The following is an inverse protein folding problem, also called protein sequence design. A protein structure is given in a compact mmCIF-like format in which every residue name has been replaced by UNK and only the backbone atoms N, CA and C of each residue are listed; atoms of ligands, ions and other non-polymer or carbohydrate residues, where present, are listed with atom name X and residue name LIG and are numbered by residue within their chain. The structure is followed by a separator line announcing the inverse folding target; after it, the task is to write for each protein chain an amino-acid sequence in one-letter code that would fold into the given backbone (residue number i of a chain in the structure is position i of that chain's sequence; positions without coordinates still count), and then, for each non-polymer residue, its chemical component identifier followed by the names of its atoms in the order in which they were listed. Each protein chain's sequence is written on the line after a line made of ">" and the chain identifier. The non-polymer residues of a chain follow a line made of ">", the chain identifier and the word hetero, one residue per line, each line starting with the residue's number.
data_IF_723635572246
#
_entry.id   IF_723635572246
#
_cell.length_a   1.000
_cell.length_b   1.000
_cell.length_c   1.000
_cell.angle_alpha   90.00
_cell.angle_beta   90.00
_cell.angle_gamma   90.00
#
_symmetry.space_group_name_H-M   'P 1'
#
loop_
_entity.id
_entity.type
_entity.pdbx_description
1 polymer ?
#
# COMPACT_ATOMS: atom_id res chain seq x y z
N UNK A 1 15.65 -2.19 -28.54
CA UNK A 1 16.36 -3.35 -27.92
C UNK A 1 16.17 -2.71 -26.40
N UNK A 2 15.26 -3.82 -25.79
CA UNK A 2 15.36 -4.12 -24.46
C UNK A 2 16.04 -5.54 -24.32
N UNK A 3 17.35 -4.95 -23.65
CA UNK A 3 18.12 -6.05 -23.15
C UNK A 3 17.04 -6.68 -22.18
N UNK A 4 17.45 -8.32 -22.33
CA UNK A 4 16.76 -9.37 -21.89
C UNK A 4 17.03 -9.08 -20.09
N UNK A 5 15.44 -9.11 -20.14
CA UNK A 5 15.50 -8.61 -18.37
C UNK A 5 15.61 -10.08 -17.26
N UNK A 6 16.62 -10.41 -16.97
CA UNK A 6 16.93 -11.07 -16.07
C UNK A 6 16.40 -11.13 -14.55
N UNK A 7 14.91 -11.87 -14.21
CA UNK A 7 14.58 -11.95 -12.76
C UNK A 7 15.62 -12.63 -12.20
N UNK A 8 16.29 -12.40 -11.05
CA UNK A 8 16.71 -12.81 -10.14
C UNK A 8 15.30 -12.77 -8.77
N UNK A 9 15.05 -13.88 -8.49
CA UNK A 9 14.27 -14.85 -7.19
C UNK A 9 14.92 -14.88 -6.32
N UNK A 10 15.22 -13.96 -5.33
CA UNK A 10 16.13 -14.53 -3.96
C UNK A 10 14.86 -15.20 -2.69
N UNK A 11 15.29 -16.11 -2.68
CA UNK A 11 14.33 -16.74 -1.79
C UNK A 11 15.36 -17.50 -0.59
N UNK A 12 14.59 -17.54 1.07
CA UNK A 12 15.47 -18.01 2.18
C UNK A 12 14.75 -19.49 2.82
N UNK A 13 15.02 -20.22 2.26
CA UNK A 13 15.23 -21.89 2.61
C UNK A 13 14.93 -21.95 4.09
N UNK A 14 14.47 -23.47 4.59
CA UNK A 14 14.15 -23.31 5.72
C UNK A 14 15.54 -23.17 6.64
N UNK A 15 16.52 -23.66 6.39
CA UNK A 15 17.83 -23.46 6.77
C UNK A 15 18.09 -21.65 6.84
N UNK A 16 17.35 -20.93 6.69
CA UNK A 16 18.34 -19.68 6.33
C UNK A 16 18.99 -19.61 5.02
N UNK A 17 19.28 -20.45 4.20
CA UNK A 17 19.92 -19.98 3.01
C UNK A 17 19.41 -19.52 1.78
N UNK A 18 20.46 -18.40 1.23
CA UNK A 18 19.77 -17.66 0.13
C UNK A 18 19.72 -18.57 -1.43
N UNK A 19 18.83 -19.04 -1.86
CA UNK A 19 18.43 -19.69 -3.38
C UNK A 19 18.11 -18.56 -4.12
N UNK A 20 18.87 -18.93 -5.12
CA UNK A 20 18.72 -17.57 -6.40
C UNK A 20 18.22 -18.79 -7.42
N UNK A 21 16.72 -18.00 -7.74
CA UNK A 21 16.36 -18.58 -9.15
C UNK A 21 16.65 -17.49 -9.85
N UNK A 22 17.50 -17.23 -11.08
CA UNK A 22 17.52 -16.63 -12.50
C UNK A 22 16.04 -17.22 -13.30
N UNK A 23 15.29 -16.70 -13.43
CA UNK A 23 14.19 -16.89 -14.21
C UNK A 23 14.43 -15.73 -15.49
N UNK A 24 14.76 -16.29 -16.67
CA UNK A 24 14.91 -15.77 -17.59
C UNK A 24 13.36 -15.00 -18.67
N UNK A 25 12.64 -13.86 -18.42
CA UNK A 25 11.33 -13.50 -18.65
C UNK A 25 11.71 -12.87 -19.54
N UNK A 26 11.09 -13.52 -21.08
CA UNK A 26 10.96 -12.94 -22.28
C UNK A 26 10.53 -11.60 -22.07
N UNK A 27 10.79 -10.52 -23.07
CA UNK A 27 10.17 -9.16 -23.33
C UNK A 27 8.78 -9.19 -23.00
N UNK A 28 7.71 -9.77 -22.64
CA UNK A 28 6.37 -9.92 -22.39
C UNK A 28 5.87 -10.31 -21.59
N UNK A 29 6.45 -10.83 -20.23
CA UNK A 29 5.44 -10.95 -19.28
C UNK A 29 4.24 -9.89 -18.85
N UNK A 30 3.06 -10.47 -19.00
CA UNK A 30 1.84 -9.29 -18.39
C UNK A 30 2.50 -9.09 -17.22
N UNK A 31 2.12 -7.54 -16.81
CA UNK A 31 1.99 -7.67 -15.58
C UNK A 31 1.31 -8.24 -14.32
N UNK A 32 0.44 -8.97 -14.86
CA UNK A 32 -0.84 -10.22 -14.06
C UNK A 32 0.76 -11.17 -13.85
N UNK A 33 0.88 -11.26 -14.56
CA UNK A 33 1.99 -12.85 -14.45
C UNK A 33 3.47 -12.47 -13.15
N UNK A 34 3.98 -11.12 -13.64
CA UNK A 34 4.65 -10.65 -12.46
C UNK A 34 4.09 -10.53 -11.11
N UNK A 35 2.72 -10.38 -11.39
CA UNK A 35 2.07 -10.20 -9.52
C UNK A 35 1.57 -11.50 -9.17
N UNK A 36 1.55 -12.22 -9.97
CA UNK A 36 1.29 -13.80 -9.86
C UNK A 36 2.49 -14.11 -9.09
N UNK A 37 3.79 -14.35 -9.66
CA UNK A 37 4.60 -15.15 -9.57
C UNK A 37 5.28 -14.22 -8.21
N UNK A 38 5.25 -12.85 -7.79
CA UNK A 38 5.31 -12.28 -6.48
C UNK A 38 4.07 -12.98 -5.58
N UNK A 39 3.21 -12.69 -6.03
CA UNK A 39 2.25 -13.66 -4.33
C UNK A 39 2.07 -15.07 -4.03
N UNK A 40 3.16 -15.69 -5.18
CA UNK A 40 2.83 -17.29 -4.57
C UNK A 40 4.09 -17.33 -3.84
N UNK A 41 5.31 -16.84 -2.75
CA UNK A 41 6.32 -17.12 -2.41
C UNK A 41 6.24 -16.04 -0.96
N UNK A 42 6.11 -16.36 0.38
CA UNK A 42 6.55 -15.98 1.31
C UNK A 42 7.91 -15.12 1.51
N UNK A 43 8.73 -15.84 1.01
CA UNK A 43 10.09 -15.68 1.44
C UNK A 43 10.73 -14.72 0.12
N UNK A 44 10.29 -14.16 -0.71
CA UNK A 44 10.56 -13.49 -1.72
C UNK A 44 11.29 -11.73 -1.63
N UNK A 45 12.24 -12.03 -1.76
CA UNK A 45 13.60 -10.62 -0.76
C UNK A 45 13.58 -9.70 -1.67
N UNK A 46 13.49 -9.77 -3.14
CA UNK A 46 13.38 -8.23 -3.94
C UNK A 46 13.11 -8.46 -5.73
N UNK A 47 13.82 -7.31 -6.31
CA UNK A 47 13.56 -7.38 -7.74
C UNK A 47 15.49 -7.05 -8.52
N UNK A 48 15.73 -7.05 -9.17
CA UNK A 48 16.74 -6.38 -9.30
C UNK A 48 16.59 -6.10 -11.32
N UNK A 49 16.53 -4.65 -11.49
CA UNK A 49 16.62 -4.51 -12.92
C UNK A 49 15.49 -4.23 -13.88
N UNK A 50 14.33 -4.53 -12.59
CA UNK A 50 13.00 -5.04 -14.17
C UNK A 50 12.72 -3.24 -14.09
N UNK A 51 12.46 -2.85 -14.65
CA UNK A 51 11.97 -1.69 -15.30
C UNK A 51 10.45 -1.63 -16.11
N UNK A 52 9.12 -1.02 -15.29
CA UNK A 52 8.03 -1.25 -15.77
C UNK A 52 8.01 -0.17 -17.25
N UNK A 53 7.02 -0.18 -17.95
CA UNK A 53 6.66 0.46 -19.30
C UNK A 53 6.43 1.86 -19.32
N UNK A 54 6.07 2.38 -18.02
CA UNK A 54 5.81 3.95 -17.69
C UNK A 54 7.09 4.83 -16.60
N UNK A 55 7.87 3.63 -16.92
CA UNK A 55 9.55 4.59 -16.25
C UNK A 55 9.76 3.70 -14.54
N UNK A 56 8.86 2.78 -14.32
CA UNK A 56 9.56 2.20 -12.63
C UNK A 56 9.99 1.38 -12.49
N UNK A 57 11.69 1.95 -12.17
CA UNK A 57 12.26 1.05 -11.80
C UNK A 57 12.25 0.30 -10.23
N UNK A 58 12.08 -0.84 -10.42
CA UNK A 58 10.99 -1.64 -9.40
C UNK A 58 12.58 -2.38 -8.84
N UNK A 59 12.60 -2.15 -6.94
CA UNK A 59 13.54 -2.95 -6.24
C UNK A 59 13.32 -3.79 -5.66
N UNK A 60 12.21 -3.83 -4.24
CA UNK A 60 11.39 -4.57 -3.66
C UNK A 60 10.04 -5.13 -3.71
N UNK A 61 9.68 -5.91 -3.22
CA UNK A 61 7.91 -6.26 -2.63
C UNK A 61 8.33 -5.55 -1.24
N UNK A 62 6.76 -4.95 -1.08
CA UNK A 62 7.26 -3.90 0.07
C UNK A 62 5.71 -4.77 0.81
N UNK A 63 4.49 -5.75 0.00
CA UNK A 63 3.29 -5.99 0.71
C UNK A 63 2.50 -6.22 -0.32
N UNK A 64 1.25 -6.75 -0.05
CA UNK A 64 0.83 -7.14 -1.04
C UNK A 64 -0.99 -7.12 -0.27
N UNK A 65 -1.78 -6.65 -1.19
CA UNK A 65 -3.04 -6.82 -0.37
C UNK A 65 -4.35 -7.58 -0.97
N UNK A 66 -5.20 -7.77 -0.75
CA UNK A 66 -6.38 -8.65 -1.87
C UNK A 66 -6.51 -8.63 -3.38
N UNK A 67 -6.07 -7.10 -3.53
CA UNK A 67 -6.23 -6.82 -5.28
C UNK A 67 -5.12 -5.92 -5.47
N UNK A 68 -4.16 -5.66 -4.60
CA UNK A 68 -3.19 -4.88 -4.76
C UNK A 68 -1.68 -5.20 -4.41
N UNK A 69 -0.69 -4.76 -5.38
CA UNK A 69 0.79 -4.82 -4.55
C UNK A 69 1.28 -3.22 -4.41
N UNK A 70 2.10 -3.46 -3.46
CA UNK A 70 3.32 -2.24 -2.78
C UNK A 70 4.46 -2.67 -3.07
N UNK A 71 4.87 -1.72 -4.45
CA UNK A 71 6.24 -2.51 -4.33
C UNK A 71 7.07 -0.99 -4.32
N UNK A 72 8.73 -1.43 -3.77
CA UNK A 72 9.68 0.05 -3.79
C UNK A 72 10.01 -0.54 -5.24
N UNK A 73 9.84 1.54 -5.50
CA UNK A 73 10.55 1.78 -7.45
C UNK A 73 11.45 3.06 -7.16
N UNK A 74 12.13 3.45 -7.67
CA UNK A 74 12.48 4.73 -8.73
C UNK A 74 11.57 4.99 -9.63
N UNK A 75 11.40 6.05 -9.86
CA UNK A 75 10.27 7.07 -10.90
C UNK A 75 11.18 8.78 -10.33
N UNK A 76 11.73 9.07 -11.77
CA UNK A 76 12.62 10.27 -11.81
C UNK A 76 13.86 10.65 -11.21
N UNK A 77 13.79 9.72 -10.70
CA UNK A 77 15.02 9.94 -9.59
C UNK A 77 15.00 9.89 -8.40
N UNK A 78 13.46 9.87 -8.11
CA UNK A 78 13.19 9.65 -6.56
C UNK A 78 12.77 8.07 -6.15
N UNK A 79 12.52 7.64 -4.64
CA UNK A 79 12.19 6.58 -3.83
C UNK A 79 10.77 6.76 -3.86
N UNK A 80 9.50 5.82 -4.20
CA UNK A 80 8.47 5.52 -4.21
C UNK A 80 7.86 4.54 -3.42
N UNK A 81 6.73 4.31 -2.69
CA UNK A 81 5.92 3.03 -2.79
C UNK A 81 4.83 2.97 -4.35
N UNK A 82 5.02 2.17 -4.57
CA UNK A 82 4.06 2.56 -5.84
C UNK A 82 3.00 1.04 -5.79
N UNK A 83 2.22 1.70 -5.66
CA UNK A 83 0.56 0.56 -5.26
C UNK A 83 0.01 0.56 -6.68
N UNK A 84 0.00 -0.70 -7.11
CA UNK A 84 -0.39 -1.16 -8.48
C UNK A 84 -1.55 -2.48 -7.68
N UNK A 85 -2.70 -1.77 -8.69
CA UNK A 85 -4.12 -2.47 -8.70
C UNK A 85 -4.80 -2.60 -9.73
N UNK A 86 -5.53 -4.16 -9.94
CA UNK A 86 -6.76 -3.26 -10.91
C UNK A 86 -7.97 -3.00 -10.74
N UNK A 87 -7.84 -2.25 -9.30
CA UNK A 87 -9.01 -1.73 -9.13
C UNK A 87 -8.59 0.00 -9.27
N UNK A 88 -9.38 0.84 -9.56
CA UNK A 88 -9.40 2.28 -9.50
C UNK A 88 -8.75 2.99 -8.63
N UNK A 89 -8.00 3.66 -8.42
CA UNK A 89 -6.99 4.30 -7.16
C UNK A 89 -7.26 5.20 -7.31
N UNK A 90 -8.36 6.13 -7.72
CA UNK A 90 -8.79 7.80 -7.63
C UNK A 90 -8.95 8.02 -6.69
N UNK A 91 -9.87 7.43 -5.95
CA UNK A 91 -10.25 7.49 -4.28
C UNK A 91 -9.28 8.11 -3.44
N UNK A 92 -8.33 6.72 -3.07
CA UNK A 92 -7.38 7.04 -2.47
C UNK A 92 -6.31 8.09 -2.61
N UNK A 93 -6.36 8.21 -4.25
CA UNK A 93 -5.36 9.53 -4.61
C UNK A 93 -6.15 10.96 -4.40
N UNK A 94 -7.43 10.67 -4.17
CA UNK A 94 -8.13 12.03 -3.77
C UNK A 94 -8.12 12.47 -2.65
N UNK A 95 -8.19 11.71 -1.78
CA UNK A 95 -8.08 11.80 -0.27
C UNK A 95 -6.81 12.36 0.52
N UNK A 96 -5.90 11.51 -0.22
CA UNK A 96 -4.24 12.15 -0.07
C UNK A 96 -4.11 13.37 -0.30
N UNK A 97 -4.61 13.58 -1.69
CA UNK A 97 -4.76 14.72 -2.15
C UNK A 97 -5.38 15.90 -1.51
N UNK A 98 -6.58 16.06 -1.09
CA UNK A 98 -7.06 17.09 0.02
C UNK A 98 -6.66 17.01 1.34
N UNK A 99 -6.11 16.01 2.14
CA UNK A 99 -5.30 15.90 3.61
C UNK A 99 -3.75 16.95 2.91
N UNK A 100 -3.06 16.74 1.66
CA UNK A 100 -1.88 17.85 1.53
C UNK A 100 -2.92 19.08 1.36
N UNK A 101 -3.47 19.49 0.59
CA UNK A 101 -4.27 20.37 0.29
C UNK A 101 -4.41 22.24 1.69
N UNK A 102 -4.67 20.93 2.95
CA UNK A 102 -4.92 21.59 4.22
C UNK A 102 -3.24 22.44 4.79
N UNK A 103 -3.23 23.64 4.25
CA UNK A 103 -2.41 24.50 4.72
C UNK A 103 -1.47 24.98 6.25
N UNK A 104 -2.11 24.31 6.78
CA UNK A 104 -2.22 24.42 8.38
C UNK A 104 -1.23 23.49 9.52
N UNK A 105 -0.73 22.63 8.52
CA UNK A 105 0.03 22.13 9.58
C UNK A 105 1.53 21.56 8.56
N UNK A 106 2.12 22.16 8.86
CA UNK A 106 3.93 21.95 8.53
C UNK A 106 4.23 21.09 9.78
N UNK A 107 3.67 20.87 11.03
CA UNK A 107 3.68 19.71 12.05
C UNK A 107 3.68 18.44 11.63
N UNK A 108 2.54 18.04 10.45
CA UNK A 108 2.67 16.65 10.37
C UNK A 108 3.19 15.86 8.96
N UNK A 109 3.98 15.43 8.94
CA UNK A 109 4.48 14.49 8.10
C UNK A 109 3.35 14.02 7.42
N UNK A 110 3.78 14.00 5.92
CA UNK A 110 2.35 13.46 4.77
C UNK A 110 2.52 12.86 4.29
N UNK A 111 1.94 11.88 3.46
CA UNK A 111 1.80 11.14 2.35
C UNK A 111 1.85 12.10 1.28
N UNK A 112 2.92 12.24 0.33
CA UNK A 112 2.75 12.72 -1.18
C UNK A 112 1.92 11.46 -2.12
N UNK A 113 0.90 11.93 -2.84
CA UNK A 113 0.71 10.74 -3.72
C UNK A 113 0.64 11.63 -5.19
N UNK A 114 1.13 10.30 -6.35
CA UNK A 114 1.23 10.90 -7.68
C UNK A 114 1.13 9.46 -8.48
N UNK A 115 0.23 10.34 -9.41
CA UNK A 115 -0.68 8.78 -10.43
C UNK A 115 -0.24 9.32 -11.95
N UNK A 116 1.28 8.43 -12.26
CA UNK A 116 1.53 8.61 -13.90
C UNK A 116 0.36 7.79 -14.97
N UNK A 117 0.36 8.94 -15.75
CA UNK A 117 -0.11 8.18 -16.83
C UNK A 117 -0.14 7.15 -17.24
N UNK A 118 -1.69 6.39 -17.33
CA UNK A 118 -1.13 5.10 -17.53
C UNK A 118 -1.16 5.14 -19.05
N UNK A 119 -0.47 4.52 -20.05
CA UNK A 119 -0.84 4.52 -21.15
C UNK A 119 -1.56 3.22 -21.86
N UNK A 120 -1.99 2.41 -20.62
CA UNK A 120 -2.52 1.21 -20.73
C UNK A 120 -3.91 0.79 -19.56
N UNK A 121 -5.18 0.38 -19.90
CA UNK A 121 -5.95 0.60 -18.72
C UNK A 121 -6.37 -0.70 -18.04
N UNK A 122 -5.45 -1.88 -18.41
CA UNK A 122 -5.60 -2.77 -17.30
C UNK A 122 -5.29 -3.06 -16.29
N UNK A 123 -4.40 -1.58 -15.09
CA UNK A 123 -3.89 -1.08 -14.13
C UNK A 123 -4.02 -0.22 -13.68
N UNK A 124 -3.91 0.08 -12.61
CA UNK A 124 -3.82 1.67 -12.12
C UNK A 124 -2.38 1.24 -10.91
N UNK A 125 -1.61 2.65 -11.13
CA UNK A 125 -0.40 2.99 -10.35
C UNK A 125 -0.72 4.31 -9.81
N UNK A 126 -0.37 4.09 -8.10
CA UNK A 126 0.03 5.40 -7.36
C UNK A 126 0.85 5.40 -7.03
N UNK A 127 1.91 6.14 -7.02
CA UNK A 127 2.95 6.60 -6.44
C UNK A 127 2.81 6.79 -5.02
N UNK A 128 3.46 7.03 -4.19
CA UNK A 128 3.17 7.21 -2.54
C UNK A 128 4.66 7.70 -1.81
N UNK A 129 4.91 8.42 -0.98
CA UNK A 129 6.24 8.97 -0.31
C UNK A 129 5.84 9.63 0.58
N UNK A 130 6.71 9.35 1.45
CA UNK A 130 7.85 8.34 2.37
C UNK A 130 7.72 7.22 1.79
N UNK A 131 8.65 6.44 1.57
CA UNK A 131 8.93 5.20 2.18
C UNK A 131 9.14 4.77 3.43
N UNK A 132 8.34 3.76 4.25
CA UNK A 132 9.03 3.84 5.29
C UNK A 132 8.92 2.01 5.79
N UNK A 133 9.16 1.92 7.17
CA UNK A 133 9.44 0.67 7.96
C UNK A 133 8.49 0.29 8.59
N UNK A 134 8.04 -1.18 8.76
CA UNK A 134 6.95 -1.37 9.60
C UNK A 134 7.49 -1.43 10.93
N UNK A 135 6.20 -0.91 11.78
CA UNK A 135 6.29 -0.99 13.12
C UNK A 135 6.76 -2.22 13.95
N UNK A 136 7.47 -2.41 14.74
CA UNK A 136 8.93 -3.66 15.18
C UNK A 136 8.25 -3.96 17.14
N UNK A 137 7.30 -2.65 17.57
CA UNK A 137 7.09 -2.78 18.75
C UNK A 137 5.93 -1.82 19.15
N UNK A 138 5.04 -2.12 20.54
CA UNK A 138 4.60 -1.20 20.99
C UNK A 138 4.99 -0.24 21.42
N UNK A 139 6.05 0.07 22.02
CA UNK A 139 6.62 1.33 22.11
C UNK A 139 6.62 1.79 21.57
N UNK A 140 7.33 1.77 20.39
CA UNK A 140 7.08 2.54 18.93
C UNK A 140 5.56 3.30 18.51
N UNK A 141 4.77 2.15 18.77
CA UNK A 141 2.90 2.77 18.34
C UNK A 141 2.79 3.56 19.47
N UNK A 142 3.38 3.72 20.87
CA UNK A 142 3.00 4.49 21.77
C UNK A 142 3.79 6.25 21.88
N UNK A 143 4.98 5.61 21.25
CA UNK A 143 5.55 7.05 21.15
C UNK A 143 5.15 7.84 19.90
N UNK A 144 4.27 6.98 19.07
CA UNK A 144 3.96 8.08 17.58
C UNK A 144 2.36 7.91 17.72
N UNK A 145 1.36 7.50 19.37
CA UNK A 145 0.13 7.64 19.08
C UNK A 145 -0.62 9.20 19.13
N UNK A 146 0.39 10.22 19.55
CA UNK A 146 0.25 11.47 18.78
C UNK A 146 0.40 11.46 17.62
N UNK A 147 1.18 11.39 16.78
CA UNK A 147 1.11 11.46 15.23
C UNK A 147 0.07 10.98 14.84
N UNK A 148 -0.35 9.84 15.17
CA UNK A 148 -1.52 8.92 14.34
C UNK A 148 -2.90 9.83 14.57
N UNK A 149 -3.01 9.83 16.11
CA UNK A 149 -4.13 11.14 16.21
C UNK A 149 -4.43 12.19 15.90
N UNK A 150 -3.28 13.13 15.37
CA UNK A 150 -3.24 14.47 14.41
C UNK A 150 -3.57 13.96 12.74
N UNK A 151 -3.09 12.89 12.77
CA UNK A 151 -3.41 12.55 11.07
C UNK A 151 -4.72 12.23 11.15
N UNK A 152 -5.94 11.39 11.82
CA UNK A 152 -7.25 10.87 11.94
C UNK A 152 -7.94 12.14 12.38
N UNK A 153 -7.36 13.06 12.67
CA UNK A 153 -8.19 14.50 13.47
C UNK A 153 -8.19 15.83 11.79
N UNK A 154 -7.29 15.05 10.81
CA UNK A 154 -6.80 15.86 9.67
C UNK A 154 -7.89 15.06 8.52
N UNK A 155 -7.95 13.56 8.44
CA UNK A 155 -8.76 12.55 8.00
C UNK A 155 -10.17 13.00 8.26
N UNK A 156 -11.06 13.23 9.35
CA UNK A 156 -12.35 13.56 9.60
C UNK A 156 -12.41 15.00 9.32
N UNK A 157 -11.43 16.26 9.38
CA UNK A 157 -11.76 17.63 9.70
C UNK A 157 -12.08 17.33 7.90
N UNK A 158 -11.62 16.13 6.49
CA UNK A 158 -12.26 16.67 5.51
C UNK A 158 -13.06 15.17 5.51
N UNK A 159 -13.99 14.84 6.40
CA UNK A 159 -15.36 14.18 6.19
C UNK A 159 -14.63 12.53 5.98
N UNK A 160 -13.87 12.31 6.16
CA UNK A 160 -13.65 10.86 5.94
C UNK A 160 -13.26 10.48 7.29
N UNK A 161 -13.45 9.03 7.04
CA UNK A 161 -13.49 7.77 8.09
C UNK A 161 -12.59 6.70 7.57
N UNK A 162 -11.53 6.55 8.07
CA UNK A 162 -10.20 5.09 7.62
C UNK A 162 -10.47 4.10 7.72
N UNK A 163 -11.76 3.46 8.54
CA UNK A 163 -12.42 2.46 8.94
C UNK A 163 -11.31 1.54 9.06
N UNK A 164 -10.37 0.82 8.56
CA UNK A 164 -8.88 0.07 8.71
C UNK A 164 -7.46 0.61 9.86
N UNK A 165 -7.81 1.01 10.74
CA UNK A 165 -6.92 1.16 11.94
C UNK A 165 -5.81 0.31 12.33
N UNK A 166 -4.90 -0.16 11.96
CA UNK A 166 -4.23 -1.57 12.31
C UNK A 166 -2.66 -1.44 11.83
N UNK A 167 -1.67 -1.91 12.81
CA UNK A 167 -0.44 -1.84 12.39
C UNK A 167 0.16 -1.95 11.20
N UNK A 168 -0.51 -3.09 10.34
CA UNK A 168 -0.24 -2.59 8.77
C UNK A 168 -0.22 -1.78 7.85
N UNK A 169 -0.93 -0.99 8.65
CA UNK A 169 -1.59 0.49 7.97
C UNK A 169 -0.99 1.55 8.39
N UNK A 170 0.71 1.42 9.19
CA UNK A 170 1.11 2.46 9.67
C UNK A 170 2.84 1.84 9.59
N UNK A 171 3.33 3.17 9.11
CA UNK A 171 4.41 3.17 8.52
C UNK A 171 5.34 4.06 9.95
N UNK A 172 6.70 3.67 9.94
CA UNK A 172 7.59 4.66 10.79
C UNK A 172 8.21 5.40 9.53
N UNK A 173 8.72 6.21 9.73
CA UNK A 173 9.51 7.77 8.44
C UNK A 173 11.07 6.81 8.63
N UNK A 174 11.61 7.07 7.93
CA UNK A 174 13.18 6.45 7.66
C UNK A 174 14.06 7.29 8.46
N UNK A 175 14.10 8.51 9.41
CA UNK A 175 14.39 9.01 10.72
C UNK A 175 13.96 8.73 11.52
N UNK A 176 12.63 7.66 11.76
CA UNK A 176 11.66 7.03 13.15
C UNK A 176 11.28 8.09 14.14
N UNK A 177 11.21 9.50 13.28
CA UNK A 177 10.33 10.61 14.30
C UNK A 177 9.05 10.34 13.97
N UNK A 178 8.22 10.06 13.32
CA UNK A 178 7.00 10.06 12.56
C UNK A 178 6.49 8.62 12.76
N UNK A 179 5.60 8.73 12.76
CA UNK A 179 4.27 7.49 12.31
C UNK A 179 3.82 8.16 11.31
N UNK A 180 3.33 7.48 9.61
CA UNK A 180 2.52 7.68 9.07
C UNK A 180 1.23 6.44 8.96
N UNK A 181 0.35 7.21 9.07
CA UNK A 181 -1.23 6.24 8.43
C UNK A 181 -1.39 6.18 7.08
N UNK A 182 -1.50 5.00 6.18
CA UNK A 182 -1.32 4.15 5.21
C UNK A 182 -2.34 3.67 4.62
N UNK A 183 -2.77 3.25 3.44
CA UNK A 183 -3.55 2.61 2.82
C UNK A 183 -5.37 3.42 2.81
N UNK A 184 -5.47 4.57 2.34
CA UNK A 184 -6.91 5.44 2.39
C UNK A 184 -8.19 4.79 1.32
N UNK A 185 -7.55 2.94 1.01
CA UNK A 185 -8.49 2.59 0.16
C UNK A 185 -9.86 1.91 0.67
N UNK A 186 -10.01 1.66 2.06
CA UNK A 186 -10.76 1.12 2.71
C UNK A 186 -11.86 2.81 3.59
N UNK A 187 -11.44 4.16 3.09
CA UNK A 187 -12.24 4.73 3.77
C UNK A 187 -13.56 5.05 3.48
N UNK A 188 -14.09 6.05 4.11
CA UNK A 188 -15.76 6.40 3.70
C UNK A 188 -15.76 7.74 3.81
N UNK A 189 -17.22 8.40 3.53
CA UNK A 189 -17.41 9.80 3.64
C UNK A 189 -17.88 9.36 4.62
N UNK A 190 -17.90 10.37 6.21
CA UNK A 190 -19.12 10.24 7.42
C UNK A 190 -20.27 11.11 7.24
N UNK A 191 -21.53 10.05 7.42
CA UNK A 191 -22.62 10.93 7.51
C UNK A 191 -23.20 9.98 5.50
N UNK A 192 -21.94 8.69 4.70
CA UNK A 192 -22.68 8.54 3.59
C UNK A 192 -22.55 6.95 3.80
N UNK A 193 -23.98 6.09 3.64
CA UNK A 193 -23.96 4.81 3.19
C UNK A 193 -23.07 4.26 2.15
N UNK A 194 -22.36 3.40 2.93
CA UNK A 194 -21.49 2.53 2.00
C UNK A 194 -21.06 0.99 3.00
N UNK A 195 -20.69 -0.13 1.99
CA UNK A 195 -20.08 -1.40 2.41
C UNK A 195 -19.02 -0.95 3.04
N UNK A 196 -18.37 -2.03 4.10
CA UNK A 196 -18.01 -1.91 5.00
C UNK A 196 -16.46 -2.84 4.27
N UNK A 197 -15.17 -2.47 4.43
CA UNK A 197 -14.25 -2.83 3.63
C UNK A 197 -12.84 -2.94 4.74
N UNK A 198 -13.18 -2.31 5.70
CA UNK A 198 -12.20 -2.83 6.76
C UNK A 198 -11.57 -4.18 7.24
N UNK A 199 -10.55 -4.51 8.32
CA UNK A 199 -10.10 -5.36 8.94
C UNK A 199 -11.33 -5.88 10.10
N UNK A 200 -12.07 -6.94 9.64
CA UNK A 200 -12.99 -7.30 11.20
C UNK A 200 -12.19 -7.68 12.53
N UNK A 201 -11.13 -8.01 12.01
CA UNK A 201 -10.24 -7.94 13.66
C UNK A 201 -9.63 -6.66 13.97
N UNK A 202 -9.96 -5.83 13.64
CA UNK A 202 -9.89 -4.28 14.61
C UNK A 202 -11.38 -3.45 13.99
N UNK A 203 -12.18 -4.31 13.44
CA UNK A 203 -13.41 -3.51 13.95
C UNK A 203 -14.28 -2.77 14.62
N UNK A 204 -15.01 -2.06 14.87
CA UNK A 204 -15.62 -1.46 15.86
C UNK A 204 -16.77 -2.56 16.81
N UNK A 205 -17.00 -2.94 17.40
CA UNK A 205 -18.27 -3.77 18.10
C UNK A 205 -19.59 -3.12 17.82
N UNK A 206 -19.71 -1.66 17.16
CA UNK A 206 -21.39 -1.75 16.64
C UNK A 206 -21.33 -2.12 15.42
N UNK A 207 -20.26 -1.85 14.55
CA UNK A 207 -20.09 -1.94 13.08
C UNK A 207 -20.01 -4.11 12.69
N UNK A 208 -19.36 -4.95 14.02
CA UNK A 208 -19.29 -6.20 13.83
C UNK A 208 -20.85 -6.49 14.25
N UNK A 209 -21.53 -5.69 15.15
CA UNK A 209 -22.79 -6.66 15.45
C UNK A 209 -23.72 -6.06 14.04
N UNK A 210 -23.56 -5.00 12.87
CA UNK A 210 -24.56 -4.64 12.15
C UNK A 210 -23.87 -5.87 11.59
N UNK A 211 -23.03 -5.89 10.69
CA UNK A 211 -22.55 -6.95 9.80
C UNK A 211 -23.16 -8.34 9.90
N UNK A 212 -22.80 -8.72 11.33
CA UNK A 212 -23.53 -10.50 11.85
C UNK A 212 -25.22 -10.52 12.08
N UNK A 213 -25.59 -9.01 11.66
CA UNK A 213 -27.54 -9.32 11.81
C UNK A 213 -27.72 -8.84 10.43
N UNK A 214 -26.91 -8.71 9.23
CA UNK A 214 -27.07 -8.99 7.93
C UNK A 214 -27.11 -10.42 7.42
N UNK A 215 -25.84 -11.27 7.61
CA UNK A 215 -25.78 -11.89 7.35
C UNK A 215 -27.07 -13.23 7.69
N UNK A 216 -28.20 -13.30 8.26
CA UNK A 216 -29.31 -14.73 8.02
C UNK A 216 -29.73 -14.62 6.54
N UNK A 217 -29.89 -13.82 5.92
CA UNK A 217 -30.42 -13.98 4.28
C UNK A 217 -29.11 -14.44 3.40
N UNK A 218 -28.01 -14.30 3.32
CA UNK A 218 -27.16 -14.91 2.45
C UNK A 218 -27.18 -16.17 2.50
N UNK A 219 -27.51 -17.24 3.09
CA UNK A 219 -27.84 -18.31 3.49
C UNK A 219 -28.88 -19.62 3.35
N UNK A 220 -30.24 -18.28 2.75
CA UNK A 220 -31.56 -19.05 3.06
C UNK A 220 -32.29 -19.11 1.44
#
# INVERSE_FOLDING_TARGET
>A
NFKELHFLKVSANDDKKFEFEATEIGQVMLLNEILKFISCESNFLGFVGYKLPIGLDIKESLGSGSSSYVLKCTYNNDVYASKISSNKLDEEYNIIKQLNSISNSSTINRLNAYYPETANNDYHVLLVKPVGGQLYTIDDLLRHVQSISAQLNLLHSINYVHRDIRTPNMILTQDFNDMLLIDYSSCAIIGKMSSYHGSLSTCSLPILKQLLATEPERNA
#
